data_IF_467483921418
#
_entry.id   IF_467483921418
#
_cell.length_a   1.000
_cell.length_b   1.000
_cell.length_c   1.000
_cell.angle_alpha   90.00
_cell.angle_beta   90.00
_cell.angle_gamma   90.00
#
_symmetry.space_group_name_H-M   'P 1'
#
loop_
_entity.id
_entity.type
_entity.pdbx_description
1 polymer ?
#
# COMPACT_ATOMS: atom_id res chain seq x y z
N UNK A 1 4.34 -1.76 14.20
CA UNK A 1 5.20 -1.13 13.41
C UNK A 1 6.63 -0.49 13.23
N UNK A 2 7.47 -0.57 12.62
CA UNK A 2 9.24 -0.36 13.11
C UNK A 2 9.34 1.09 14.10
N UNK A 3 10.02 0.95 14.62
CA UNK A 3 10.45 2.50 15.21
C UNK A 3 11.04 3.63 14.26
N UNK A 4 11.21 3.76 13.01
CA UNK A 4 11.58 4.41 12.87
C UNK A 4 10.22 5.69 11.91
N UNK A 5 9.20 4.19 11.62
CA UNK A 5 7.77 4.88 11.23
C UNK A 5 7.25 5.20 12.31
N UNK A 6 7.25 4.69 14.09
CA UNK A 6 6.88 5.12 15.11
C UNK A 6 6.90 6.39 15.55
N UNK A 7 8.33 6.99 15.31
CA UNK A 7 9.05 8.47 15.42
C UNK A 7 8.69 9.49 14.76
N UNK A 8 8.10 8.87 13.36
CA UNK A 8 7.55 9.92 12.36
C UNK A 8 6.15 9.97 12.77
N UNK A 9 5.78 8.97 13.15
CA UNK A 9 4.02 9.39 13.80
C UNK A 9 4.07 10.18 14.91
N UNK A 10 5.02 10.12 15.67
CA UNK A 10 5.09 10.98 16.91
C UNK A 10 5.38 12.26 16.65
N UNK A 11 6.26 12.74 14.99
CA UNK A 11 6.60 13.86 14.62
C UNK A 11 5.52 14.35 14.46
N UNK A 12 4.99 14.05 13.09
CA UNK A 12 3.86 14.16 12.07
C UNK A 12 2.77 13.67 12.11
N UNK A 13 2.35 12.81 13.10
CA UNK A 13 0.82 12.14 13.31
C UNK A 13 -0.37 12.57 13.29
N UNK A 14 -0.35 13.79 14.13
CA UNK A 14 -1.02 15.10 14.57
C UNK A 14 -1.30 15.95 13.40
N UNK A 15 -0.73 16.08 12.13
CA UNK A 15 -1.19 17.00 11.44
C UNK A 15 -2.13 16.17 10.09
N UNK A 16 -2.55 17.52 9.70
CA UNK A 16 -3.86 17.67 8.53
C UNK A 16 -3.14 16.45 7.58
N UNK A 17 -3.61 15.67 7.11
CA UNK A 17 -3.88 15.12 5.44
C UNK A 17 -4.04 16.10 4.70
N UNK A 18 -3.18 16.24 3.66
CA UNK A 18 -3.62 17.18 2.14
C UNK A 18 -4.16 16.82 1.18
N UNK A 19 -3.27 15.27 0.58
CA UNK A 19 -3.31 14.84 -0.03
C UNK A 19 -3.62 13.32 0.19
N UNK A 20 -4.46 12.57 -0.41
CA UNK A 20 -4.50 11.11 -0.20
C UNK A 20 -4.59 10.24 -1.65
N UNK A 21 -3.49 9.74 -2.47
CA UNK A 21 -3.76 8.78 -3.22
C UNK A 21 -3.25 6.71 -3.25
N UNK A 22 -4.07 5.99 -3.98
CA UNK A 22 -3.80 4.83 -4.09
C UNK A 22 -2.40 4.94 -4.77
N UNK A 23 -1.17 4.55 -4.25
CA UNK A 23 0.29 3.84 -5.39
C UNK A 23 -0.14 2.08 -5.47
N UNK A 24 -0.21 2.01 -6.80
CA UNK A 24 -0.17 0.88 -7.44
C UNK A 24 1.02 0.03 -8.03
N UNK A 25 2.05 -0.65 -7.71
CA UNK A 25 2.96 -1.12 -8.79
C UNK A 25 3.77 -2.36 -8.55
N UNK A 26 3.96 -3.11 -9.92
CA UNK A 26 4.11 -4.20 -10.01
C UNK A 26 4.88 -4.96 -9.20
N UNK A 27 4.57 -6.41 -8.32
CA UNK A 27 5.80 -6.79 -7.54
C UNK A 27 6.90 -7.42 -8.63
N UNK A 28 7.81 -7.50 -8.32
CA UNK A 28 9.57 -7.69 -9.05
C UNK A 28 9.26 -8.86 -9.93
N UNK A 29 9.69 -8.82 -10.87
CA UNK A 29 9.58 -10.17 -11.75
C UNK A 29 10.51 -11.43 -11.05
N UNK A 30 11.43 -10.56 -10.12
CA UNK A 30 12.47 -12.41 -9.35
C UNK A 30 11.57 -12.79 -8.46
N UNK A 31 10.47 -12.27 -7.60
CA UNK A 31 9.31 -13.15 -6.98
C UNK A 31 8.17 -13.56 -7.75
N UNK A 32 7.98 -13.36 -8.61
CA UNK A 32 6.94 -13.76 -9.48
C UNK A 32 8.01 -15.14 -9.89
N UNK A 33 8.86 -14.77 -10.65
CA UNK A 33 10.28 -16.12 -10.23
C UNK A 33 10.18 -17.07 -10.05
N UNK A 34 10.53 -16.65 -8.31
CA UNK A 34 10.50 -18.37 -7.29
C UNK A 34 9.39 -18.55 -7.24
N UNK A 35 8.15 -17.57 -7.10
CA UNK A 35 6.91 -18.49 -6.86
C UNK A 35 6.36 -18.99 -7.84
N UNK A 36 7.01 -19.12 -9.50
CA UNK A 36 6.89 -20.12 -10.63
C UNK A 36 7.33 -21.52 -10.48
N UNK A 37 8.65 -21.11 -9.95
CA UNK A 37 9.75 -22.24 -9.52
C UNK A 37 9.21 -22.75 -8.75
N UNK A 38 8.97 -22.78 -7.29
CA UNK A 38 8.10 -23.38 -6.46
C UNK A 38 6.93 -24.04 -6.53
N UNK A 39 5.89 -23.31 -7.04
CA UNK A 39 4.87 -23.83 -7.69
C UNK A 39 4.83 -24.62 -8.53
N UNK A 40 5.92 -25.04 -9.38
CA UNK A 40 6.18 -25.73 -10.95
C UNK A 40 5.32 -25.31 -12.02
N UNK A 41 5.37 -24.07 -12.01
CA UNK A 41 4.86 -22.84 -12.84
C UNK A 41 3.31 -22.65 -12.55
N UNK A 42 2.53 -23.99 -11.74
CA UNK A 42 1.02 -24.00 -11.52
C UNK A 42 0.37 -22.01 -11.24
N UNK A 43 1.33 -20.94 -10.50
CA UNK A 43 1.01 -20.19 -10.08
C UNK A 43 0.76 -18.89 -11.41
N UNK A 44 1.18 -18.97 -12.40
CA UNK A 44 1.69 -18.50 -13.18
C UNK A 44 -0.12 -19.04 -14.06
N UNK A 45 -0.11 -20.49 -14.12
CA UNK A 45 -1.19 -20.62 -14.82
C UNK A 45 -2.23 -20.30 -13.98
N UNK A 46 -2.52 -20.29 -12.78
CA UNK A 46 -3.73 -19.89 -12.03
C UNK A 46 -3.78 -18.33 -12.44
N UNK A 47 -2.72 -17.32 -12.33
CA UNK A 47 -2.90 -16.16 -12.48
C UNK A 47 -3.53 -15.68 -13.72
N UNK A 48 -3.12 -16.52 -14.78
CA UNK A 48 -3.70 -16.30 -16.08
C UNK A 48 -4.90 -16.78 -15.55
N UNK A 49 -5.39 -18.34 -15.29
CA UNK A 49 -6.81 -17.97 -15.10
C UNK A 49 -7.73 -17.57 -14.75
N UNK A 50 -7.46 -16.58 -13.43
CA UNK A 50 -8.00 -15.62 -12.51
C UNK A 50 -7.85 -14.34 -13.43
N UNK A 51 -7.46 -14.14 -14.86
CA UNK A 51 -7.43 -13.05 -15.60
C UNK A 51 -6.51 -11.79 -15.00
N UNK A 52 -5.76 -12.25 -14.57
CA UNK A 52 -4.40 -11.43 -13.77
C UNK A 52 -3.36 -10.97 -14.47
N UNK A 53 -2.99 -9.78 -15.19
CA UNK A 53 -2.32 -9.68 -16.79
C UNK A 53 -1.00 -9.41 -15.58
N UNK A 54 -1.25 -8.83 -14.27
CA UNK A 54 0.39 -8.69 -13.33
C UNK A 54 -0.73 -8.92 -12.29
N UNK A 55 0.67 -9.14 -10.99
CA UNK A 55 0.17 -8.91 -9.74
C UNK A 55 1.18 -7.40 -9.11
N UNK A 56 0.12 -7.01 -8.34
CA UNK A 56 0.73 -5.71 -7.93
C UNK A 56 0.60 -5.70 -6.49
N UNK A 57 1.38 -4.34 -6.15
CA UNK A 57 1.72 -4.27 -4.36
C UNK A 57 0.58 -2.96 -3.97
N UNK A 58 -0.14 -2.83 -3.49
CA UNK A 58 -0.80 -1.60 -3.22
C UNK A 58 -0.39 -1.14 -2.07
N UNK A 59 -0.21 0.83 -1.74
CA UNK A 59 -0.44 1.33 -1.02
C UNK A 59 -0.57 2.81 -1.05
N UNK A 60 -0.46 3.54 0.03
CA UNK A 60 -1.10 4.72 -0.24
C UNK A 60 -0.29 5.76 -0.23
N UNK A 61 0.00 6.74 -0.84
CA UNK A 61 0.81 7.93 -0.67
C UNK A 61 0.27 9.27 -0.16
N UNK A 62 0.42 9.56 1.06
CA UNK A 62 -0.16 10.50 1.92
C UNK A 62 0.66 11.86 2.32
N UNK A 63 0.02 13.01 1.76
CA UNK A 63 0.46 14.17 1.89
C UNK A 63 0.29 15.09 2.82
N UNK A 64 0.99 15.47 4.36
CA UNK A 64 0.91 15.61 5.13
C UNK A 64 1.13 17.09 5.27
N UNK A 65 0.42 18.24 5.64
CA UNK A 65 0.59 19.93 6.01
C UNK A 65 2.02 19.47 6.93
N UNK A 66 3.23 19.70 7.22
CA UNK A 66 4.23 20.23 7.98
C UNK A 66 4.61 21.10 7.97
N UNK A 67 4.97 22.21 9.75
CA UNK A 67 5.33 22.86 10.09
C UNK A 67 6.71 22.85 10.53
N UNK A 68 7.31 21.59 10.57
CA UNK A 68 8.51 21.57 11.54
C UNK A 68 9.80 21.30 10.61
N UNK A 69 9.62 21.56 9.11
CA UNK A 69 10.49 22.13 8.07
C UNK A 69 10.08 20.68 6.91
N UNK A 70 11.36 20.92 5.75
CA UNK A 70 10.96 20.52 4.46
C UNK A 70 11.29 18.74 4.48
N UNK A 71 10.28 18.07 4.09
CA UNK A 71 10.82 16.90 2.72
C UNK A 71 9.82 17.15 1.21
N UNK A 72 10.52 17.49 0.57
CA UNK A 72 9.58 17.26 -0.62
C UNK A 72 10.20 16.47 -1.70
N UNK A 73 9.47 15.38 -2.18
CA UNK A 73 10.02 14.98 -3.60
C UNK A 73 9.13 15.29 -4.95
N UNK A 74 9.14 16.17 -5.37
CA UNK A 74 8.34 16.67 -5.88
C UNK A 74 8.15 16.95 -7.56
N UNK A 75 8.72 15.20 -8.25
CA UNK A 75 9.14 14.96 -9.54
C UNK A 75 7.58 14.53 -10.18
N UNK A 76 7.08 13.72 -9.02
CA UNK A 76 6.18 12.39 -9.55
C UNK A 76 4.66 12.64 -9.85
N UNK A 77 4.02 13.53 -8.98
CA UNK A 77 2.79 14.48 -9.05
C UNK A 77 2.82 15.74 -10.06
N UNK A 78 2.60 14.50 -11.71
CA UNK A 78 3.12 15.07 -13.08
C UNK A 78 2.31 16.80 -13.30
N UNK A 79 1.17 17.22 -12.15
CA UNK A 79 0.79 18.51 -12.45
C UNK A 79 0.80 20.02 -10.57
N UNK A 80 2.01 19.86 -10.33
CA UNK A 80 2.21 20.42 -8.93
C UNK A 80 3.19 21.67 -9.10
N UNK A 81 2.88 22.90 -9.97
CA UNK A 81 3.41 24.15 -9.72
C UNK A 81 3.47 24.82 -8.31
N UNK A 82 3.22 24.38 -7.31
CA UNK A 82 3.31 24.99 -6.11
C UNK A 82 4.16 25.35 -5.39
N UNK A 83 4.37 26.45 -4.84
CA UNK A 83 5.34 26.54 -3.71
C UNK A 83 4.69 25.18 -2.47
N UNK A 84 5.92 24.61 -2.31
CA UNK A 84 6.16 23.07 -1.07
C UNK A 84 6.26 23.38 0.25
N UNK A 85 6.55 24.91 0.68
CA UNK A 85 7.16 25.15 1.89
C UNK A 85 6.09 24.38 2.72
N UNK A 86 6.83 23.31 3.92
CA UNK A 86 5.53 22.59 4.98
C UNK A 86 4.70 21.62 4.32
N UNK A 87 4.92 21.09 3.03
CA UNK A 87 4.44 19.93 3.27
C UNK A 87 5.57 18.30 3.57
N UNK A 88 4.89 17.28 3.40
CA UNK A 88 5.87 16.05 3.45
C UNK A 88 5.05 15.00 3.67
N UNK A 89 5.53 14.16 1.92
CA UNK A 89 4.91 12.86 1.58
C UNK A 89 5.02 11.65 2.04
N UNK A 90 4.76 10.63 2.26
CA UNK A 90 4.47 9.18 2.87
C UNK A 90 4.31 8.33 2.03
N UNK A 91 4.95 7.06 2.27
CA UNK A 91 4.60 5.75 1.80
C UNK A 91 3.99 5.32 2.88
N UNK A 92 2.47 4.98 2.97
CA UNK A 92 1.73 3.78 4.04
C UNK A 92 1.48 2.78 3.58
N UNK A 93 2.09 1.67 3.81
CA UNK A 93 1.91 0.29 3.28
C UNK A 93 1.93 -0.84 4.50
N UNK A 94 1.36 -1.93 4.21
CA UNK A 94 1.76 -3.35 5.14
C UNK A 94 2.43 -4.24 4.03
N UNK A 95 4.06 -4.52 4.80
CA UNK A 95 4.27 -5.78 3.80
C UNK A 95 4.31 -6.74 5.71
N UNK A 96 5.41 -7.07 6.05
CA UNK A 96 5.12 -7.76 7.13
C UNK A 96 4.91 -7.26 8.41
N UNK A 97 5.12 -5.68 8.66
CA UNK A 97 4.71 -5.09 9.51
C UNK A 97 4.28 -3.38 8.28
N UNK A 98 3.34 -2.57 9.32
CA UNK A 98 3.06 -1.37 9.21
C UNK A 98 4.00 -0.47 8.77
N UNK A 99 4.30 0.27 7.99
CA UNK A 99 5.48 1.16 7.55
C UNK A 99 4.98 2.06 6.88
N UNK A 100 5.98 3.02 7.24
CA UNK A 100 5.82 4.96 6.96
C UNK A 100 7.44 4.96 6.75
N UNK A 101 7.42 5.69 5.69
CA UNK A 101 8.58 5.77 4.78
C UNK A 101 8.38 7.17 4.04
N UNK A 102 9.33 7.98 3.36
CA UNK A 102 9.69 8.55 2.78
C UNK A 102 9.78 7.68 1.14
N UNK A 103 8.84 8.34 -0.13
CA UNK A 103 8.83 7.71 -0.71
C UNK A 103 10.20 7.67 -2.19
N UNK A 104 10.66 6.34 -2.72
CA UNK A 104 11.54 6.13 -3.65
C UNK A 104 11.39 6.54 -5.22
N UNK A 105 12.32 7.37 -5.25
CA UNK A 105 11.49 7.35 -6.66
C UNK A 105 12.96 7.79 -7.53
N UNK A 106 12.98 7.45 -9.03
CA UNK A 106 12.08 7.07 -9.89
C UNK A 106 11.82 5.82 -9.45
N UNK A 107 10.44 5.26 -9.20
CA UNK A 107 9.88 3.70 -9.72
C UNK A 107 8.88 4.13 -11.31
N UNK A 108 9.85 3.14 -12.48
CA UNK A 108 8.74 3.30 -13.51
C UNK A 108 7.88 2.82 -13.61
N UNK A 109 7.24 2.47 -12.71
CA UNK A 109 5.77 1.42 -12.64
C UNK A 109 5.08 1.36 -11.67
N UNK A 110 4.63 3.08 -11.13
CA UNK A 110 3.74 3.46 -10.38
C UNK A 110 2.31 4.27 -11.27
N UNK A 111 1.34 3.46 -10.83
CA UNK A 111 0.19 3.60 -11.46
C UNK A 111 -0.39 4.88 -9.77
N UNK A 112 -1.31 6.26 -10.07
CA UNK A 112 -1.47 6.73 -8.81
C UNK A 112 -2.60 7.12 -9.55
N UNK A 113 -3.62 6.29 -8.22
CA UNK A 113 -4.92 6.89 -7.96
C UNK A 113 -5.59 8.08 -7.41
N UNK A 114 -6.34 9.24 -7.33
CA UNK A 114 -6.65 9.89 -6.08
C UNK A 114 -7.71 9.56 -5.81
N UNK A 115 -7.72 9.62 -4.04
CA UNK A 115 -8.32 9.51 -3.30
C UNK A 115 -8.90 10.48 -2.15
N UNK A 116 -10.41 10.73 -2.55
CA UNK A 116 -10.52 12.10 -2.47
C UNK A 116 -11.17 12.30 -0.74
N UNK A 117 -10.10 13.54 -0.44
CA UNK A 117 -10.64 13.72 1.15
C UNK A 117 -11.90 14.15 1.32
N UNK A 118 -12.84 13.97 2.55
CA UNK A 118 -14.08 14.42 2.62
C UNK A 118 -14.22 15.86 3.30
N UNK A 119 -14.85 16.39 2.17
CA UNK A 119 -14.41 18.06 2.02
C UNK A 119 -15.11 19.14 3.47
N UNK A 120 -15.61 18.13 4.70
CA UNK A 120 -15.64 18.27 6.24
C UNK A 120 -15.57 17.66 7.16
N UNK A 121 -13.92 16.88 6.84
CA UNK A 121 -13.39 16.22 7.80
C UNK A 121 -11.83 16.40 7.40
N UNK A 122 -11.16 16.84 9.05
CA UNK A 122 -9.70 17.14 8.36
C UNK A 122 -9.32 15.94 9.07
N UNK A 123 -8.55 14.92 8.38
CA UNK A 123 -7.77 13.74 8.73
C UNK A 123 -6.39 13.96 8.79
N UNK A 124 -5.99 12.92 9.92
CA UNK A 124 -4.64 13.11 10.07
C UNK A 124 -4.35 11.47 9.72
N UNK A 125 -2.98 11.15 9.98
CA UNK A 125 -2.32 10.06 10.07
C UNK A 125 -2.48 9.28 10.97
N UNK A 126 -2.85 9.70 12.40
CA UNK A 126 -2.92 8.88 13.84
C UNK A 126 -4.15 8.55 13.65
N UNK A 127 -5.12 9.75 13.25
CA UNK A 127 -6.37 8.93 13.02
C UNK A 127 -7.16 7.71 11.95
N UNK A 128 -5.79 7.85 11.13
CA UNK A 128 -5.99 6.56 10.07
C UNK A 128 -5.99 5.97 9.79
N UNK A 129 -4.93 5.94 11.03
CA UNK A 129 -4.08 4.18 11.75
C UNK A 129 -5.29 3.72 12.95
N UNK A 130 -5.26 4.67 14.03
CA UNK A 130 -6.26 3.96 14.63
C UNK A 130 -7.38 3.74 14.67
N UNK A 131 -7.98 4.60 13.53
CA UNK A 131 -9.55 4.36 13.29
C UNK A 131 -9.40 3.17 12.64
N UNK A 132 -8.51 2.22 11.78
CA UNK A 132 -8.35 0.93 11.07
C UNK A 132 -8.09 -0.41 12.48
N UNK A 133 -7.17 0.53 13.13
CA UNK A 133 -6.63 -0.41 14.29
C UNK A 133 -7.86 -1.03 14.82
N UNK A 134 -8.92 0.07 15.47
CA UNK A 134 -9.57 -0.55 16.16
C UNK A 134 -11.21 -1.03 15.06
N UNK A 135 -10.93 -0.92 13.75
CA UNK A 135 -12.48 -1.98 13.08
C UNK A 135 -11.66 -2.99 12.74
N UNK A 136 -10.19 -3.28 12.47
CA UNK A 136 -10.08 -4.70 12.48
C UNK A 136 -8.99 -5.03 12.83
N UNK A 137 -9.32 -6.26 13.45
CA UNK A 137 -8.83 -7.38 14.53
C UNK A 137 -7.16 -7.48 14.00
N UNK A 138 -7.02 -8.11 12.78
CA UNK A 138 -6.28 -8.15 12.14
C UNK A 138 -4.85 -7.40 11.41
N UNK A 139 -5.57 -6.08 11.95
CA UNK A 139 -4.63 -5.02 10.99
C UNK A 139 -3.30 -5.01 10.94
N UNK A 140 -2.66 -6.03 12.53
CA UNK A 140 -1.33 -6.25 12.00
C UNK A 140 -0.25 -7.09 11.65
N UNK A 141 -1.57 -7.93 11.28
CA UNK A 141 -0.98 -9.73 10.80
C UNK A 141 -0.82 -9.75 9.13
N UNK A 142 -0.09 -10.01 8.34
CA UNK A 142 0.33 -10.22 7.52
C UNK A 142 -0.30 -11.82 6.90
N UNK A 143 -1.41 -12.10 6.03
CA UNK A 143 -1.06 -13.61 5.81
C UNK A 143 -1.94 -13.48 4.27
N UNK A 144 -1.21 -13.75 3.45
CA UNK A 144 -1.36 -13.88 1.99
C UNK A 144 -1.96 -15.12 1.40
N UNK A 145 -1.84 -15.97 2.22
CA UNK A 145 -3.06 -16.94 2.07
C UNK A 145 -4.35 -17.55 2.58
N UNK A 146 -4.52 -16.11 3.68
CA UNK A 146 -5.95 -15.76 3.80
C UNK A 146 -6.31 -14.31 3.41
N UNK A 147 -5.94 -13.76 2.41
CA UNK A 147 -6.05 -12.66 1.82
C UNK A 147 -5.86 -11.54 2.31
N UNK A 148 -4.86 -11.63 3.64
CA UNK A 148 -4.82 -10.41 4.46
C UNK A 148 -3.51 -9.82 4.57
N UNK A 149 -3.27 -8.51 3.27
CA UNK A 149 -2.07 -8.34 2.60
C UNK A 149 -2.49 -6.61 2.13
N UNK A 150 -1.07 -6.51 1.65
CA UNK A 150 -1.02 -4.51 0.94
C UNK A 150 -2.51 -4.15 0.48
N UNK A 151 -2.80 -4.63 -0.62
CA UNK A 151 -4.33 -4.51 -1.00
C UNK A 151 -5.58 -4.41 -0.38
N UNK A 152 -6.11 -5.63 0.70
CA UNK A 152 -6.83 -4.93 1.60
C UNK A 152 -6.61 -4.46 2.78
N UNK A 153 -5.50 -4.44 3.14
CA UNK A 153 -4.62 -3.31 4.43
C UNK A 153 -5.20 -1.87 3.69
N UNK A 154 -5.03 -1.66 2.26
CA UNK A 154 -5.35 0.19 1.45
C UNK A 154 -6.98 -0.23 1.96
N UNK A 155 -7.48 -0.77 1.06
CA UNK A 155 -9.41 -0.46 1.15
C UNK A 155 -9.58 -0.87 2.44
N UNK A 156 -9.10 -1.37 3.62
CA UNK A 156 -9.64 -1.48 5.34
C UNK A 156 -9.45 0.01 5.31
N UNK A 157 -8.17 0.77 5.36
CA UNK A 157 -7.70 1.96 5.72
C UNK A 157 -9.05 2.86 5.57
N UNK A 158 -9.01 2.76 3.78
CA UNK A 158 -10.22 3.76 3.36
C UNK A 158 -11.50 3.32 3.82
N UNK A 159 -11.93 2.35 3.63
CA UNK A 159 -13.07 1.95 4.59
C UNK A 159 -13.61 2.43 5.80
N UNK A 160 -12.50 2.20 6.68
CA UNK A 160 -12.70 2.23 8.09
C UNK A 160 -12.71 4.02 8.22
N UNK A 161 -11.97 4.99 7.48
CA UNK A 161 -11.92 6.19 7.34
C UNK A 161 -12.92 7.30 6.90
N UNK A 162 -14.13 6.32 6.36
CA UNK A 162 -14.97 7.10 5.25
C UNK A 162 -14.88 7.43 4.33
N UNK A 163 -13.63 6.78 3.37
CA UNK A 163 -13.42 7.48 2.14
C UNK A 163 -13.53 6.62 1.07
N UNK A 164 -13.85 5.50 1.03
CA UNK A 164 -14.23 4.97 -0.34
C UNK A 164 -15.80 5.47 -0.66
N UNK A 165 -16.79 6.06 0.15
CA UNK A 165 -17.72 6.74 -0.90
C UNK A 165 -17.10 8.20 -1.67
N UNK A 166 -16.28 8.46 -1.25
CA UNK A 166 -15.94 9.79 -1.85
C UNK A 166 -14.97 9.33 -3.48
N UNK A 167 -14.77 7.89 -3.31
CA UNK A 167 -14.12 7.47 -4.85
C UNK A 167 -15.47 7.06 -5.94
N UNK A 168 -15.73 8.30 -6.84
CA UNK A 168 -16.35 7.63 -7.89
C UNK A 168 -15.76 7.18 -9.27
N UNK A 169 -14.48 7.25 -9.70
CA UNK A 169 -13.42 6.84 -10.16
C UNK A 169 -13.64 5.51 -10.71
N UNK A 170 -14.16 5.15 -11.76
CA UNK A 170 -13.98 3.34 -12.29
C UNK A 170 -12.36 2.93 -12.16
N UNK A 171 -11.84 3.53 -11.98
CA UNK A 171 -10.23 2.87 -12.53
C UNK A 171 -10.02 2.57 -10.76
N UNK A 172 -9.80 3.73 -10.19
CA UNK A 172 -9.76 3.61 -8.63
C UNK A 172 -10.13 2.41 -8.14
N UNK A 173 -11.59 2.57 -8.46
CA UNK A 173 -12.30 1.65 -8.18
C UNK A 173 -11.84 -0.07 -8.21
N UNK A 174 -11.32 -0.26 -9.65
CA UNK A 174 -10.87 -1.13 -9.63
C UNK A 174 -9.32 -1.37 -9.34
N UNK A 175 -8.71 -0.44 -9.08
CA UNK A 175 -7.30 -0.50 -9.06
C UNK A 175 -7.07 -0.86 -7.16
N UNK A 176 -8.05 -0.89 -6.41
CA UNK A 176 -8.40 -1.08 -5.12
C UNK A 176 -9.25 -2.51 -4.63
N UNK A 177 -9.40 -3.04 -5.91
CA UNK A 177 -10.22 -4.97 -5.41
C UNK A 177 -8.73 -5.48 -5.63
N UNK A 178 -9.03 -6.36 -4.46
CA UNK A 178 -7.85 -6.94 -3.82
C UNK A 178 -7.93 -8.69 -5.31
N UNK A 179 -6.66 -8.84 -5.24
CA UNK A 179 -6.55 -10.14 -6.49
C UNK A 179 -6.97 -11.47 -5.34
N UNK A 180 -7.35 -12.40 -5.75
CA UNK A 180 -7.62 -13.87 -4.84
C UNK A 180 -6.40 -14.04 -4.44
N UNK A 181 -5.33 -13.68 -4.07
CA UNK A 181 -4.23 -14.44 -3.52
C UNK A 181 -4.28 -15.95 -2.52
N UNK A 182 -5.33 -15.89 -1.85
CA UNK A 182 -5.69 -17.27 -1.34
C UNK A 182 -5.54 -18.37 -2.25
N UNK A 183 -6.14 -18.39 -3.51
CA UNK A 183 -6.50 -18.92 -4.32
C UNK A 183 -4.98 -19.25 -5.32
N UNK A 184 -4.25 -18.26 -5.63
CA UNK A 184 -2.80 -17.97 -5.88
C UNK A 184 -1.96 -18.53 -4.70
N UNK A 185 -1.83 -18.16 -3.88
CA UNK A 185 -0.83 -19.40 -2.74
C UNK A 185 -1.00 -20.14 -2.45
N UNK A 186 -2.23 -21.01 -2.47
CA UNK A 186 -2.97 -22.33 -2.69
C UNK A 186 -2.51 -23.31 -3.39
N UNK A 187 -1.54 -22.91 -5.11
CA UNK A 187 -0.91 -23.61 -5.96
C UNK A 187 0.21 -23.79 -5.26
N UNK A 188 0.86 -23.27 -4.38
CA UNK A 188 2.17 -23.47 -3.82
C UNK A 188 2.50 -24.74 -3.10
N UNK A 189 1.06 -25.88 -2.87
CA UNK A 189 0.63 -26.53 -2.25
C UNK A 189 1.71 -26.37 -0.21
N UNK A 190 2.26 -27.46 0.21
CA UNK A 190 2.86 -27.43 1.96
C UNK A 190 4.21 -26.32 1.75
N UNK A 191 4.71 -26.05 0.44
CA UNK A 191 5.47 -24.40 0.40
C UNK A 191 4.71 -23.20 0.75
N UNK A 192 3.69 -23.08 1.39
CA UNK A 192 3.15 -21.28 1.53
C UNK A 192 3.78 -21.21 2.42
N UNK A 193 4.35 -21.40 3.30
CA UNK A 193 5.65 -20.84 4.39
C UNK A 193 6.64 -20.35 3.93
N UNK A 194 7.25 -21.08 2.74
CA UNK A 194 8.11 -20.13 2.19
C UNK A 194 7.92 -18.82 1.75
N UNK A 195 6.51 -18.82 1.02
CA UNK A 195 5.82 -17.15 0.51
C UNK A 195 6.59 -16.29 1.81
N UNK A 196 6.19 -16.20 3.01
CA UNK A 196 6.39 -15.46 4.03
C UNK A 196 8.27 -15.12 3.76
N UNK A 197 9.02 -15.90 3.69
CA UNK A 197 10.97 -15.66 3.54
C UNK A 197 10.85 -15.53 2.34
N UNK A 198 9.95 -15.72 1.35
CA UNK A 198 10.66 -14.46 0.19
C UNK A 198 9.61 -13.56 0.02
N UNK A 199 9.05 -12.97 0.43
CA UNK A 199 8.23 -11.81 0.46
C UNK A 199 9.03 -11.11 1.29
N UNK A 200 10.34 -11.75 2.41
CA UNK A 200 11.06 -10.71 3.42
C UNK A 200 12.40 -10.61 2.44
N UNK A 201 12.55 -11.78 1.52
CA UNK A 201 13.45 -11.37 0.76
C UNK A 201 13.72 -10.56 -0.36
N UNK A 202 12.67 -10.46 -0.77
CA UNK A 202 12.25 -9.54 -1.68
C UNK A 202 11.93 -7.92 -1.24
N UNK A 203 11.54 -7.61 -0.15
CA UNK A 203 10.98 -6.52 0.72
C UNK A 203 12.89 -6.11 1.26
N UNK A 204 13.86 -7.16 1.62
CA UNK A 204 15.26 -6.68 1.90
C UNK A 204 16.14 -6.50 0.30
N UNK A 205 16.10 -6.96 -0.72
CA UNK A 205 16.60 -6.23 -1.99
C UNK A 205 16.10 -4.83 -2.52
N UNK A 206 15.72 -3.92 -1.32
CA UNK A 206 15.13 -2.28 -1.49
C UNK A 206 15.99 -1.90 -0.80
#
# INVERSE_FOLDING_TARGET
MPLKARKLLEEIGGEPIMKSQLGRRPVKDLAIKILNFLSYSKFADKQYELGYDEIYHNYLLITVQNNHGFNVLQNIVRNAPENTNGKTVLVLEKSFRIGLRDPVIPDEMIDLYDIPLPPNKSLTLNQLITTTLYAEKDFFVYDAGENNMCQTFVKSVLESNGLMPNIVDEATLEALEPIDSKTLVATLDELSGLVKLTTDIAAKLH
#
